data_IF_521071781257
#
_entry.id   IF_521071781257
#
_cell.length_a   1.000
_cell.length_b   1.000
_cell.length_c   1.000
_cell.angle_alpha   90.00
_cell.angle_beta   90.00
_cell.angle_gamma   90.00
#
_symmetry.space_group_name_H-M   'P 1'
#
loop_
_entity.id
_entity.type
_entity.pdbx_description
1 polymer ?
#
# COMPACT_ATOMS: atom_id res chain seq x y z
N UNK A 1 50.15 -48.40 39.48
CA UNK A 1 50.94 -47.45 37.96
C UNK A 1 49.82 -47.10 37.16
N UNK A 2 50.01 -45.86 37.44
CA UNK A 2 48.65 -44.99 36.50
C UNK A 2 49.17 -44.33 35.81
N UNK A 3 48.53 -44.11 34.74
CA UNK A 3 48.90 -43.08 33.68
C UNK A 3 47.71 -41.92 33.44
N UNK A 4 48.31 -40.57 34.14
CA UNK A 4 47.53 -39.55 34.04
C UNK A 4 47.72 -38.67 32.24
N UNK A 5 46.39 -38.86 31.66
CA UNK A 5 46.56 -38.45 30.18
C UNK A 5 46.38 -36.84 30.62
N UNK A 6 47.07 -35.95 30.04
CA UNK A 6 47.32 -34.50 30.37
C UNK A 6 46.40 -33.80 28.88
N UNK A 7 45.07 -33.61 29.27
CA UNK A 7 44.88 -32.35 28.43
C UNK A 7 44.79 -31.55 28.06
N UNK A 8 45.51 -30.80 26.97
CA UNK A 8 45.88 -29.73 26.28
C UNK A 8 45.09 -28.85 26.26
N UNK A 9 45.33 -27.65 26.91
CA UNK A 9 44.03 -25.95 26.88
C UNK A 9 43.52 -25.92 25.41
N UNK A 10 42.13 -25.95 25.39
CA UNK A 10 41.48 -25.33 24.08
C UNK A 10 41.86 -23.78 23.98
N UNK A 11 42.60 -23.84 23.28
CA UNK A 11 42.81 -22.12 22.10
C UNK A 11 41.61 -21.06 22.62
N UNK A 12 41.84 -20.30 23.47
CA UNK A 12 40.92 -19.21 23.64
C UNK A 12 41.38 -17.81 22.67
N UNK A 13 41.95 -18.19 21.49
CA UNK A 13 41.84 -17.68 20.36
C UNK A 13 40.58 -17.54 19.25
N UNK A 14 39.93 -19.05 19.36
CA UNK A 14 38.96 -19.16 18.21
C UNK A 14 37.48 -18.09 18.46
N UNK A 15 37.59 -18.26 19.96
CA UNK A 15 36.21 -17.84 20.37
C UNK A 15 35.96 -15.62 20.32
N UNK A 16 37.34 -14.96 20.00
CA UNK A 16 37.41 -13.80 20.07
C UNK A 16 37.45 -13.55 18.44
N UNK A 17 37.45 -14.32 17.22
CA UNK A 17 37.17 -14.24 15.69
C UNK A 17 35.70 -14.31 15.50
N UNK A 18 34.45 -14.64 16.36
CA UNK A 18 33.29 -14.49 15.90
C UNK A 18 32.46 -13.09 16.52
N UNK A 19 33.30 -12.44 17.17
CA UNK A 19 32.50 -10.86 18.22
C UNK A 19 32.88 -10.09 16.95
N UNK A 20 33.41 -9.89 15.57
CA UNK A 20 33.54 -8.66 15.08
C UNK A 20 33.33 -8.45 13.84
N UNK A 21 32.18 -8.22 14.06
CA UNK A 21 31.24 -7.60 12.64
C UNK A 21 29.86 -7.41 12.60
N UNK A 22 29.37 -6.60 13.66
CA UNK A 22 27.99 -6.03 14.13
C UNK A 22 28.41 -4.73 14.34
N UNK A 23 29.04 -4.13 13.19
CA UNK A 23 29.40 -1.76 13.36
C UNK A 23 27.81 -1.98 13.57
N UNK A 24 27.63 -1.71 15.05
CA UNK A 24 26.76 -0.77 15.30
C UNK A 24 26.73 0.80 14.91
N UNK A 25 25.75 0.79 13.55
CA UNK A 25 25.68 1.79 12.93
C UNK A 25 25.26 2.87 14.04
N UNK A 26 26.19 4.18 14.16
CA UNK A 26 25.54 5.03 15.03
C UNK A 26 24.45 5.36 15.27
N UNK A 27 23.99 5.81 16.23
CA UNK A 27 22.00 5.60 16.73
C UNK A 27 21.54 6.52 15.18
N UNK A 28 22.41 7.99 15.18
CA UNK A 28 22.24 9.06 14.27
C UNK A 28 21.87 8.74 12.99
N UNK A 29 22.83 7.76 12.36
CA UNK A 29 22.57 7.88 10.99
C UNK A 29 21.21 6.56 10.72
N UNK A 30 20.77 6.26 11.77
CA UNK A 30 19.15 4.90 11.77
C UNK A 30 18.31 5.88 11.53
N UNK A 31 18.20 7.02 12.32
CA UNK A 31 17.03 7.84 12.17
C UNK A 31 16.93 9.01 10.70
N UNK A 32 18.05 8.86 10.57
CA UNK A 32 17.88 10.13 9.30
C UNK A 32 17.71 9.10 8.05
N UNK A 33 18.18 7.89 8.55
CA UNK A 33 17.84 6.68 7.48
C UNK A 33 16.80 6.61 7.20
N UNK A 34 15.78 5.81 8.16
CA UNK A 34 14.50 5.84 8.07
C UNK A 34 14.00 7.23 7.70
N UNK A 35 13.61 8.65 7.58
CA UNK A 35 13.15 9.92 7.14
C UNK A 35 13.50 9.32 5.65
N UNK A 36 14.56 9.36 5.46
CA UNK A 36 14.55 9.24 3.59
C UNK A 36 13.76 8.03 3.03
N UNK A 37 13.58 7.28 3.78
CA UNK A 37 12.74 6.01 3.37
C UNK A 37 11.48 6.81 3.84
N UNK A 38 10.91 7.27 4.59
CA UNK A 38 10.09 7.62 4.69
C UNK A 38 9.61 8.94 3.65
N UNK A 39 10.30 9.68 3.30
CA UNK A 39 9.69 10.68 2.22
C UNK A 39 9.46 9.69 1.37
N UNK A 40 9.81 8.53 0.58
CA UNK A 40 9.96 7.29 -0.70
C UNK A 40 8.66 7.15 -0.46
N UNK A 41 8.16 6.62 1.03
CA UNK A 41 6.58 6.27 0.99
C UNK A 41 5.35 7.60 0.72
N UNK A 42 6.20 8.64 1.57
CA UNK A 42 5.33 10.36 0.80
C UNK A 42 5.30 10.07 -0.65
N UNK A 43 6.53 10.05 -1.40
CA UNK A 43 6.61 10.30 -2.86
C UNK A 43 5.36 8.96 -3.70
N UNK A 44 5.61 7.50 -3.48
CA UNK A 44 4.36 6.86 -3.42
C UNK A 44 3.02 7.00 -3.53
N UNK A 45 2.82 7.17 -2.01
CA UNK A 45 1.85 7.02 -1.51
C UNK A 45 0.99 8.74 -2.82
N UNK A 46 1.63 9.33 -2.32
CA UNK A 46 1.04 10.62 -3.30
C UNK A 46 0.61 10.38 -4.75
N UNK A 47 1.66 9.79 -4.96
CA UNK A 47 1.82 9.31 -6.90
C UNK A 47 0.59 8.24 -7.13
N UNK A 48 0.28 7.60 -6.23
CA UNK A 48 -0.83 6.82 -6.41
C UNK A 48 -2.32 7.25 -5.81
N UNK A 49 -2.39 8.16 -4.94
CA UNK A 49 -3.70 8.50 -4.95
C UNK A 49 -4.39 10.06 -4.89
N UNK A 50 -3.45 11.17 -5.33
CA UNK A 50 -3.41 12.29 -6.08
C UNK A 50 -3.82 12.13 -6.99
N UNK A 51 -3.69 11.01 -8.13
CA UNK A 51 -4.36 10.81 -9.23
C UNK A 51 -5.81 10.90 -9.35
N UNK A 52 -6.67 10.33 -8.93
CA UNK A 52 -8.11 10.23 -7.92
C UNK A 52 -8.29 11.82 -8.16
N UNK A 53 -7.82 12.48 -7.07
CA UNK A 53 -7.94 13.69 -7.18
C UNK A 53 -7.97 14.95 -7.99
N UNK A 54 -7.44 14.32 -9.36
CA UNK A 54 -7.32 15.70 -10.40
C UNK A 54 -8.08 14.53 -11.83
N UNK A 55 -8.88 13.23 -11.55
CA UNK A 55 -9.03 12.44 -12.86
C UNK A 55 -9.87 13.11 -13.85
N UNK A 56 -11.22 14.44 -13.03
CA UNK A 56 -11.77 15.37 -14.07
C UNK A 56 -10.64 16.26 -14.76
N UNK A 57 -9.73 17.20 -14.14
CA UNK A 57 -8.85 17.51 -14.91
C UNK A 57 -8.08 16.74 -16.25
N UNK A 58 -7.84 15.77 -15.73
CA UNK A 58 -7.21 14.88 -16.98
C UNK A 58 -8.22 14.28 -17.96
N UNK A 59 -9.14 13.78 -17.68
CA UNK A 59 -10.35 13.62 -18.41
C UNK A 59 -10.76 14.85 -19.44
N UNK A 60 -10.92 15.53 -18.90
CA UNK A 60 -11.09 17.07 -20.13
C UNK A 60 -9.64 17.66 -20.87
N UNK A 61 -8.47 17.10 -20.17
CA UNK A 61 -7.67 17.74 -20.81
C UNK A 61 -6.83 16.52 -22.54
N UNK A 62 -7.29 15.41 -22.00
CA UNK A 62 -6.99 14.39 -23.06
C UNK A 62 -7.93 13.69 -23.66
N UNK A 63 -9.23 14.61 -23.65
CA UNK A 63 -10.27 14.26 -24.32
C UNK A 63 -11.20 13.01 -24.35
N UNK A 64 -11.19 12.47 -22.85
CA UNK A 64 -11.87 11.36 -22.70
C UNK A 64 -12.83 11.73 -21.54
N UNK A 65 -13.35 10.01 -21.22
CA UNK A 65 -14.71 10.06 -20.34
C UNK A 65 -14.01 10.24 -18.78
N UNK A 66 -14.58 10.33 -17.92
CA UNK A 66 -14.03 10.79 -16.26
C UNK A 66 -13.86 9.20 -16.06
N UNK A 67 -14.60 8.19 -16.24
CA UNK A 67 -14.54 6.41 -16.29
C UNK A 67 -13.56 6.02 -17.05
N UNK A 68 -13.12 6.80 -18.16
CA UNK A 68 -12.16 5.72 -19.22
C UNK A 68 -10.73 6.45 -18.59
N UNK A 69 -10.77 7.70 -18.08
CA UNK A 69 -9.98 8.13 -17.39
C UNK A 69 -9.08 7.25 -15.77
N UNK A 70 -10.12 7.04 -15.15
CA UNK A 70 -9.99 6.06 -14.07
C UNK A 70 -9.47 5.02 -14.85
N UNK A 71 -9.17 4.80 -15.80
CA UNK A 71 -8.15 3.56 -15.91
C UNK A 71 -6.70 3.54 -16.05
N UNK A 72 -6.42 4.90 -15.24
CA UNK A 72 -5.17 5.27 -15.23
C UNK A 72 -4.71 4.57 -14.03
N UNK A 73 -6.01 5.05 -12.99
CA UNK A 73 -5.83 4.43 -11.62
C UNK A 73 -5.90 2.82 -11.80
N UNK A 74 -6.45 2.02 -12.05
CA UNK A 74 -6.60 0.64 -12.59
C UNK A 74 -5.17 -0.29 -13.01
N UNK A 75 -4.66 0.98 -14.27
CA UNK A 75 -3.31 0.89 -14.28
C UNK A 75 -1.79 0.81 -13.77
N UNK A 76 -2.10 1.78 -12.48
CA UNK A 76 -0.87 1.67 -12.04
C UNK A 76 -0.92 0.80 -11.28
N UNK A 77 -1.75 0.46 -10.35
CA UNK A 77 -2.27 -0.72 -9.55
C UNK A 77 -2.14 -1.85 -9.92
N UNK A 78 -2.39 -2.58 -11.15
CA UNK A 78 -1.78 -3.55 -11.77
C UNK A 78 -0.65 -3.03 -12.07
N UNK A 79 0.13 -2.22 -12.34
CA UNK A 79 1.60 -2.69 -12.20
C UNK A 79 2.07 -2.42 -10.83
N UNK A 80 2.12 -1.73 -9.92
CA UNK A 80 1.96 -2.50 -8.34
C UNK A 80 2.06 -4.20 -8.11
N UNK A 81 0.51 -4.30 -8.73
CA UNK A 81 0.87 -6.12 -8.59
C UNK A 81 1.64 -6.98 -9.14
N UNK A 82 2.13 -6.42 -10.05
CA UNK A 82 3.00 -7.49 -11.07
C UNK A 82 4.83 -6.73 -10.95
N UNK A 83 4.72 -5.58 -10.68
CA UNK A 83 6.07 -5.10 -10.17
C UNK A 83 6.78 -5.75 -8.68
N UNK A 84 5.46 -5.80 -7.95
CA UNK A 84 6.11 -6.08 -6.75
C UNK A 84 6.99 -7.61 -6.75
N UNK A 85 6.43 -8.98 -6.74
CA UNK A 85 6.44 -9.74 -6.91
C UNK A 85 7.86 -9.98 -8.09
N UNK A 86 7.60 -9.32 -9.67
CA UNK A 86 9.01 -8.72 -9.89
C UNK A 86 9.81 -8.69 -10.05
N UNK A 87 10.22 -7.54 -9.55
CA UNK A 87 11.28 -6.45 -8.71
C UNK A 87 12.00 -7.32 -7.39
N UNK A 88 11.29 -8.56 -6.60
CA UNK A 88 11.23 -9.13 -5.88
C UNK A 88 12.37 -10.07 -5.97
N UNK A 89 11.98 -11.27 -6.92
CA UNK A 89 12.73 -12.41 -8.22
C UNK A 89 13.78 -11.57 -8.69
N UNK A 90 13.82 -10.80 -9.48
CA UNK A 90 15.09 -10.15 -10.69
C UNK A 90 15.82 -9.76 -9.94
N UNK A 91 15.70 -9.28 -8.35
CA UNK A 91 16.72 -8.20 -7.96
C UNK A 91 17.25 -8.56 -6.51
N UNK A 92 16.93 -10.20 -5.89
CA UNK A 92 16.54 -10.37 -5.13
C UNK A 92 18.01 -10.68 -4.26
N UNK A 93 19.35 -10.58 -4.79
CA UNK A 93 20.32 -10.19 -4.75
C UNK A 93 21.05 -8.38 -5.12
N UNK A 94 20.84 -7.75 -5.24
CA UNK A 94 21.15 -6.70 -5.66
C UNK A 94 21.28 -5.87 -3.89
N UNK A 95 22.25 -4.76 -3.79
CA UNK A 95 22.48 -4.45 -2.77
C UNK A 95 21.07 -3.18 -2.48
N UNK A 96 20.25 -3.57 -1.12
CA UNK A 96 19.57 -3.04 -0.74
C UNK A 96 19.28 -1.20 -1.26
N UNK A 97 20.47 -0.31 -0.88
CA UNK A 97 20.27 1.05 -0.83
C UNK A 97 20.06 1.49 -3.04
N UNK A 98 21.16 0.27 -3.68
CA UNK A 98 21.05 0.77 -5.09
C UNK A 98 19.95 0.05 -5.71
N UNK A 99 19.32 -0.40 -5.17
CA UNK A 99 17.89 -1.52 -5.35
C UNK A 99 16.78 0.14 -5.46
N UNK A 100 16.89 0.38 -3.89
CA UNK A 100 15.88 1.37 -3.83
C UNK A 100 16.79 2.91 -4.69
N UNK A 101 17.12 3.22 -4.91
CA UNK A 101 18.01 4.39 -5.59
C UNK A 101 17.14 3.79 -7.23
N UNK A 102 17.44 2.86 -7.55
CA UNK A 102 16.91 2.27 -8.71
C UNK A 102 15.30 2.33 -9.11
N UNK A 103 14.76 1.60 -7.91
CA UNK A 103 13.46 1.77 -8.22
C UNK A 103 12.74 3.13 -7.60
N UNK A 104 13.20 4.14 -6.83
CA UNK A 104 12.47 5.63 -6.50
C UNK A 104 13.02 6.37 -8.62
N UNK A 105 14.37 5.66 -9.08
CA UNK A 105 14.58 6.63 -10.24
C UNK A 105 13.78 5.97 -11.32
N UNK A 106 13.44 4.76 -11.36
CA UNK A 106 12.13 4.35 -12.23
C UNK A 106 10.68 4.69 -12.07
N UNK A 107 10.29 4.83 -11.01
CA UNK A 107 9.21 5.75 -10.36
C UNK A 107 9.25 7.70 -10.55
N UNK A 108 10.44 7.83 -10.59
CA UNK A 108 10.39 9.23 -11.26
C UNK A 108 10.41 9.49 -12.47
N UNK A 109 10.87 8.42 -13.58
CA UNK A 109 10.71 8.44 -14.60
C UNK A 109 9.05 8.29 -15.36
N UNK A 110 8.53 7.30 -14.68
CA UNK A 110 6.94 7.02 -15.02
C UNK A 110 6.13 7.76 -14.63
N UNK A 111 6.31 8.87 -13.57
CA UNK A 111 5.72 10.00 -13.35
C UNK A 111 5.97 11.38 -14.48
N UNK A 112 7.32 11.52 -14.50
CA UNK A 112 7.62 12.08 -15.68
C UNK A 112 7.11 12.05 -16.96
N UNK A 113 7.04 11.11 -17.02
CA UNK A 113 6.24 10.20 -18.19
C UNK A 113 4.86 10.46 -17.94
N UNK A 114 4.02 9.89 -17.02
CA UNK A 114 2.89 10.76 -16.93
C UNK A 114 2.29 12.07 -16.84
N UNK A 115 3.30 13.20 -16.86
CA UNK A 115 2.90 14.78 -16.88
C UNK A 115 3.01 15.03 -18.23
N UNK A 116 3.92 13.95 -19.23
CA UNK A 116 4.13 14.45 -20.39
C UNK A 116 3.31 13.98 -21.63
N UNK A 117 2.69 12.80 -20.69
CA UNK A 117 0.99 11.98 -22.18
C UNK A 117 0.54 13.42 -22.27
N UNK A 118 0.22 12.93 -23.59
CA UNK A 118 -0.43 13.77 -24.57
C UNK A 118 -2.04 13.31 -24.94
N UNK A 119 -2.56 11.98 -24.35
CA UNK A 119 -3.57 11.45 -24.79
C UNK A 119 -3.24 10.00 -23.58
N UNK A 120 -4.83 9.28 -24.14
CA UNK A 120 -5.08 8.00 -23.44
C UNK A 120 -4.13 7.45 -22.93
N UNK A 121 -4.16 6.48 -24.09
CA UNK A 121 -2.80 5.75 -23.79
C UNK A 121 -1.73 6.12 -23.27
N UNK A 122 -1.02 6.88 -23.59
CA UNK A 122 0.11 7.44 -23.37
C UNK A 122 0.35 7.47 -21.81
N UNK A 123 -0.88 8.13 -21.29
CA UNK A 123 -0.95 8.53 -19.43
C UNK A 123 -1.15 6.85 -18.75
N UNK A 124 -2.17 6.26 -19.23
CA UNK A 124 -2.54 4.98 -19.19
C UNK A 124 -1.13 4.04 -19.27
N UNK A 125 -0.27 4.14 -20.29
CA UNK A 125 1.07 3.23 -19.95
C UNK A 125 2.16 3.49 -19.28
N UNK A 126 2.51 5.40 -19.04
CA UNK A 126 3.19 5.70 -18.05
C UNK A 126 2.68 5.65 -16.61
N UNK A 127 1.09 5.80 -16.81
CA UNK A 127 0.66 5.09 -15.24
C UNK A 127 1.18 3.63 -14.56
N UNK A 128 0.95 2.89 -15.41
CA UNK A 128 1.64 1.39 -15.58
C UNK A 128 2.84 1.34 -15.32
N UNK A 129 3.61 1.55 -15.78
CA UNK A 129 5.25 1.69 -15.62
C UNK A 129 5.77 2.28 -14.03
N UNK A 130 4.75 3.23 -13.88
CA UNK A 130 5.17 4.56 -12.57
C UNK A 130 4.43 3.18 -11.11
N UNK A 131 3.58 2.34 -11.91
CA UNK A 131 3.02 1.51 -10.48
C UNK A 131 4.21 0.75 -10.46
N UNK A 132 5.08 0.00 -11.17
CA UNK A 132 5.71 -1.31 -11.18
C UNK A 132 6.82 -1.27 -10.20
N UNK A 133 7.46 0.07 -9.78
CA UNK A 133 8.20 0.03 -8.47
C UNK A 133 7.72 0.07 -7.35
N UNK A 134 6.64 0.19 -7.08
CA UNK A 134 5.88 1.02 -5.60
C UNK A 134 6.05 -0.22 -4.71
N UNK A 135 5.44 -1.53 -4.92
CA UNK A 135 5.46 -2.68 -3.89
C UNK A 135 6.45 -3.02 -3.30
N UNK A 136 7.93 -2.95 -4.74
CA UNK A 136 9.11 -3.93 -4.64
C UNK A 136 10.14 -2.42 -3.53
N UNK A 137 9.50 -1.06 -3.68
CA UNK A 137 10.00 -0.09 -2.72
C UNK A 137 9.62 -0.21 -0.96
N UNK A 138 8.43 -0.50 -0.70
CA UNK A 138 7.56 -0.30 0.82
C UNK A 138 8.45 -2.14 0.75
N UNK A 139 8.62 -2.91 0.08
CA UNK A 139 9.30 -4.21 0.84
C UNK A 139 10.81 -4.18 1.09
N UNK A 140 11.47 -3.66 0.34
CA UNK A 140 13.20 -3.67 0.39
C UNK A 140 12.97 -2.64 1.39
N UNK A 141 12.69 -1.13 1.65
CA UNK A 141 12.62 -0.17 2.41
C UNK A 141 12.45 -0.39 4.00
N UNK A 142 11.54 -1.32 4.21
CA UNK A 142 10.97 -2.03 5.36
C UNK A 142 12.01 -3.11 5.94
N UNK A 143 12.48 -3.33 4.95
CA UNK A 143 14.16 -4.75 5.33
C UNK A 143 14.85 -3.71 5.57
N UNK A 144 15.40 -2.91 5.27
CA UNK A 144 16.58 -2.18 4.82
C UNK A 144 16.13 -1.03 6.42
N UNK A 145 15.38 -0.64 6.57
CA UNK A 145 15.22 0.49 7.58
C UNK A 145 15.23 -0.65 9.11
N UNK A 146 14.21 -1.86 8.99
CA UNK A 146 14.68 -2.88 9.92
C UNK A 146 16.38 -3.36 10.38
N UNK A 147 17.12 -3.41 9.52
CA UNK A 147 18.36 -3.54 9.11
C UNK A 147 19.21 -2.55 10.09
N UNK A 148 18.82 -1.54 9.79
CA UNK A 148 19.63 0.03 11.14
C UNK A 148 19.22 0.11 11.72
N UNK A 149 18.75 -1.19 12.39
CA UNK A 149 18.55 -1.37 14.19
C UNK A 149 18.25 -1.94 15.34
N UNK A 150 18.42 -2.33 16.29
CA UNK A 150 18.37 -3.78 17.24
C UNK A 150 16.93 -3.98 16.83
N UNK A 151 17.13 -5.52 16.96
CA UNK A 151 15.64 -6.46 16.80
C UNK A 151 14.88 -6.31 17.94
N UNK A 152 14.99 -5.59 18.89
CA UNK A 152 13.68 -5.03 19.21
C UNK A 152 13.02 -3.69 18.89
N UNK A 153 13.40 -3.13 17.77
CA UNK A 153 13.34 -1.80 17.25
C UNK A 153 12.76 -2.01 15.75
N UNK A 154 13.08 -3.33 15.14
CA UNK A 154 12.74 -3.33 13.59
C UNK A 154 11.41 -3.23 13.17
N UNK A 155 10.29 -3.50 14.37
CA UNK A 155 8.53 -3.46 14.15
C UNK A 155 8.63 -1.89 13.80
N UNK A 156 9.33 -1.26 14.74
CA UNK A 156 9.26 0.48 14.79
C UNK A 156 9.61 1.07 13.44
N UNK A 157 11.01 0.56 13.23
CA UNK A 157 11.57 0.91 11.98
C UNK A 157 10.85 0.47 10.69
N UNK A 158 10.07 -0.52 10.43
CA UNK A 158 9.16 -0.62 9.64
C UNK A 158 8.08 -0.02 9.34
N UNK A 159 7.44 0.69 10.63
CA UNK A 159 6.77 1.54 10.60
C UNK A 159 7.04 2.89 10.26
N UNK A 160 7.93 3.25 10.83
CA UNK A 160 8.10 4.78 10.39
C UNK A 160 8.49 4.84 8.58
N UNK A 161 8.74 3.82 8.10
CA UNK A 161 8.72 3.93 6.41
C UNK A 161 7.15 4.21 6.13
N UNK A 162 6.00 3.06 6.63
CA UNK A 162 4.67 3.38 6.03
C UNK A 162 4.27 4.79 6.65
N UNK A 163 4.64 6.18 7.85
CA UNK A 163 4.08 6.65 8.30
C UNK A 163 4.51 8.05 7.13
N UNK A 164 5.41 7.63 6.10
CA UNK A 164 5.09 8.13 4.75
C UNK A 164 4.01 8.46 3.68
N UNK A 165 3.68 6.85 3.70
CA UNK A 165 2.41 6.76 3.09
C UNK A 165 1.12 7.31 4.25
N UNK A 166 1.15 7.21 5.53
CA UNK A 166 -0.25 8.10 6.23
C UNK A 166 -0.11 9.63 6.09
N UNK A 167 1.21 10.22 6.22
CA UNK A 167 1.00 11.79 5.46
C UNK A 167 0.68 12.26 3.99
N UNK A 168 1.16 11.31 2.96
CA UNK A 168 0.53 11.28 1.91
C UNK A 168 -0.58 11.20 1.57
N UNK A 169 -1.42 10.58 2.50
CA UNK A 169 -3.12 10.37 2.62
C UNK A 169 -3.35 11.98 2.99
N UNK A 170 -3.22 12.62 4.37
CA UNK A 170 -3.49 13.61 4.62
C UNK A 170 -2.99 15.02 3.98
N UNK A 171 -1.74 14.75 3.83
CA UNK A 171 -1.11 15.89 3.19
C UNK A 171 -0.89 16.26 1.84
N UNK A 172 0.10 14.88 1.52
CA UNK A 172 0.30 14.73 -0.11
C UNK A 172 -0.45 14.76 -1.40
N UNK A 173 -1.27 13.76 -0.98
CA UNK A 173 -2.54 13.83 -2.10
C UNK A 173 -3.18 14.90 -1.88
N UNK A 174 -4.03 16.05 -0.38
CA UNK A 174 -4.36 17.02 -0.76
C UNK A 174 -3.70 18.21 -2.05
N UNK A 175 -2.26 18.33 -1.02
CA UNK A 175 -1.69 19.56 -1.59
C UNK A 175 -1.40 19.09 -3.24
N UNK A 176 -0.84 17.57 -3.43
CA UNK A 176 -1.15 17.48 -4.97
C UNK A 176 -2.31 17.92 -5.70
N UNK A 177 -3.56 17.61 -5.19
CA UNK A 177 -4.48 17.77 -6.13
C UNK A 177 -5.01 19.36 -5.91
N UNK A 178 -4.69 19.96 -5.43
CA UNK A 178 -4.66 21.40 -4.96
C UNK A 178 -3.66 22.07 -6.28
N UNK A 179 -2.53 21.19 -6.23
CA UNK A 179 -1.42 21.70 -7.43
C UNK A 179 -2.01 21.83 -8.60
N UNK A 180 -2.85 20.58 -8.51
CA UNK A 180 -2.93 20.31 -10.14
C UNK A 180 -3.96 20.94 -10.34
N UNK A 181 -5.21 21.30 -9.74
CA UNK A 181 -6.39 22.03 -10.08
C UNK A 181 -5.85 23.67 -10.32
N UNK A 182 -4.66 23.80 -9.14
CA UNK A 182 -4.49 25.14 -9.77
C UNK A 182 -3.73 25.78 -11.16
N UNK A 183 -2.41 24.66 -10.97
CA UNK A 183 -1.73 24.61 -12.57
C UNK A 183 -1.71 23.81 -13.43
N UNK A 184 -2.65 23.01 -13.23
CA UNK A 184 -3.02 21.76 -14.55
C UNK A 184 -2.48 20.72 -13.73
N UNK A 185 -3.44 19.21 -14.16
CA UNK A 185 -2.86 18.40 -13.73
C UNK A 185 -1.96 17.43 -13.68
N UNK A 186 -0.77 18.07 -14.65
CA UNK A 186 0.01 17.26 -14.87
C UNK A 186 1.00 17.99 -13.85
N UNK A 187 1.10 19.23 -13.04
CA UNK A 187 1.64 19.79 -12.15
C UNK A 187 1.56 18.80 -10.86
N UNK A 188 0.63 18.02 -10.74
CA UNK A 188 0.35 16.70 -9.63
C UNK A 188 1.77 15.27 -9.87
N UNK A 189 2.10 15.26 -11.20
CA UNK A 189 2.54 13.85 -11.48
C UNK A 189 4.37 14.88 -11.54
N UNK A 190 4.36 15.87 -11.77
CA UNK A 190 5.51 16.64 -11.40
C UNK A 190 6.09 16.67 -10.12
N UNK A 191 5.11 17.09 -9.43
CA UNK A 191 5.26 17.29 -7.85
C UNK A 191 5.42 15.85 -7.07
N UNK A 192 5.14 14.63 -7.62
CA UNK A 192 5.22 13.73 -7.58
C UNK A 192 6.63 13.26 -7.99
N UNK A 193 7.20 13.53 -8.92
CA UNK A 193 8.13 13.21 -9.06
C UNK A 193 9.74 13.87 -8.80
N UNK A 194 9.41 15.23 -8.38
CA UNK A 194 9.91 16.20 -7.38
C UNK A 194 10.39 15.56 -6.12
N UNK A 195 9.47 14.98 -5.51
CA UNK A 195 9.50 14.40 -4.32
C UNK A 195 10.62 12.57 -4.48
N UNK A 196 10.21 11.73 -6.07
CA UNK A 196 11.05 11.04 -5.91
C UNK A 196 12.49 11.22 -5.94
N UNK A 197 12.85 12.80 -6.85
CA UNK A 197 14.64 13.04 -6.67
C UNK A 197 14.65 13.46 -5.38
N UNK A 198 14.13 14.02 -4.70
CA UNK A 198 14.53 14.38 -3.50
C UNK A 198 14.54 13.11 -2.47
N UNK A 199 13.51 11.86 -2.63
CA UNK A 199 14.02 11.15 -1.80
C UNK A 199 15.27 10.00 -2.34
N UNK A 200 15.90 10.12 -3.56
CA UNK A 200 16.92 9.63 -4.35
C UNK A 200 17.68 10.36 -3.29
N UNK A 201 17.71 11.49 -3.35
CA UNK A 201 18.94 12.29 -3.12
C UNK A 201 19.37 12.03 -1.51
N UNK A 202 18.16 12.14 -1.07
CA UNK A 202 18.00 11.64 0.59
C UNK A 202 18.64 10.15 1.18
N UNK A 203 18.20 9.09 0.10
CA UNK A 203 18.90 7.91 0.41
C UNK A 203 20.20 8.17 -0.24
N UNK A 204 20.75 8.77 -1.17
CA UNK A 204 21.91 8.67 -1.55
C UNK A 204 22.63 8.93 -0.52
N UNK A 205 22.56 10.30 0.31
CA UNK A 205 23.22 10.97 1.33
C UNK A 205 23.13 10.24 3.15
N UNK A 206 21.95 10.04 3.27
CA UNK A 206 21.43 9.20 4.61
C UNK A 206 21.83 7.89 4.51
N UNK A 207 21.69 7.24 3.89
CA UNK A 207 21.50 5.92 4.41
C UNK A 207 22.63 4.89 4.07
N UNK A 208 23.27 4.19 4.66
CA UNK A 208 24.72 3.18 4.73
C UNK A 208 24.38 2.31 3.54
N UNK A 209 25.72 1.66 3.12
CA UNK A 209 25.82 0.32 2.26
C UNK A 209 25.58 -0.59 2.97
N UNK A 210 24.78 -1.68 2.95
CA UNK A 210 24.09 -2.59 3.55
C UNK A 210 24.32 -3.86 2.50
N UNK A 211 25.56 -4.64 2.49
CA UNK A 211 25.48 -6.32 1.75
C UNK A 211 24.24 -6.94 1.81
N UNK A 212 23.62 -7.53 0.94
CA UNK A 212 22.44 -8.18 1.33
C UNK A 212 22.77 -9.60 1.86
N UNK A 213 22.05 -9.92 2.84
CA UNK A 213 21.57 -11.40 3.73
C UNK A 213 20.86 -12.14 2.65
N UNK A 214 21.18 -13.19 2.71
CA UNK A 214 21.07 -14.17 0.89
C UNK A 214 19.76 -14.98 1.57
N UNK A 215 18.80 -14.14 1.36
CA UNK A 215 17.07 -14.65 1.56
C UNK A 215 17.07 -15.31 0.24
N UNK A 216 16.68 -16.60 0.35
CA UNK A 216 16.11 -17.41 -0.93
C UNK A 216 15.06 -17.66 -1.21
N UNK A 217 14.32 -16.87 -2.34
CA UNK A 217 13.13 -16.51 -2.47
C UNK A 217 12.31 -17.58 -2.78
N UNK A 218 12.81 -18.93 -3.50
CA UNK A 218 12.49 -19.96 -3.48
C UNK A 218 11.81 -21.09 -2.65
N UNK A 219 12.11 -20.66 -1.06
CA UNK A 219 11.35 -21.76 -0.46
C UNK A 219 10.23 -20.51 0.12
N UNK A 220 10.18 -19.55 0.26
CA UNK A 220 8.33 -19.01 0.26
C UNK A 220 7.52 -19.05 -0.68
N UNK A 221 7.74 -19.51 -2.13
CA UNK A 221 6.27 -19.74 -3.39
C UNK A 221 5.47 -21.18 -2.90
N UNK A 222 6.22 -21.75 -2.03
CA UNK A 222 5.12 -22.98 -1.38
C UNK A 222 4.27 -22.27 -0.53
N UNK A 223 4.26 -21.12 0.02
CA UNK A 223 2.84 -20.32 0.52
C UNK A 223 1.90 -20.47 -0.22
N UNK A 224 2.05 -20.08 -1.39
CA UNK A 224 0.96 -19.73 -2.42
C UNK A 224 -0.01 -21.19 -2.73
N UNK A 225 0.59 -22.52 -2.19
CA UNK A 225 -0.71 -23.28 -2.69
C UNK A 225 -0.97 -24.19 -1.26
N UNK A 226 -1.04 -23.03 -0.35
CA UNK A 226 -2.33 -23.21 0.66
C UNK A 226 -3.49 -22.29 0.18
N UNK A 227 -4.61 -23.17 0.88
CA UNK A 227 -5.67 -22.25 0.63
C UNK A 227 -6.05 -21.27 1.01
N UNK A 228 -5.69 -21.65 2.67
CA UNK A 228 -6.05 -20.24 3.64
C UNK A 228 -5.25 -19.23 3.38
N UNK A 229 -4.02 -18.97 2.15
CA UNK A 229 -3.31 -18.03 2.15
C UNK A 229 -3.99 -17.39 1.29
N UNK A 230 -4.59 -18.33 0.14
CA UNK A 230 -5.04 -17.72 -1.05
C UNK A 230 -6.48 -16.65 -1.25
N UNK A 231 -7.44 -17.43 0.20
CA UNK A 231 -8.83 -17.16 0.21
C UNK A 231 -8.47 -15.60 1.12
N UNK A 232 -7.08 -15.84 2.18
CA UNK A 232 -7.09 -14.19 2.76
C UNK A 232 -7.09 -13.24 1.46
N UNK A 233 -5.86 -13.74 0.91
CA UNK A 233 -5.67 -12.60 -0.05
C UNK A 233 -7.06 -12.41 -0.93
N UNK A 234 -8.06 -13.29 -1.60
CA UNK A 234 -9.05 -13.28 -2.37
C UNK A 234 -9.86 -12.53 -1.49
N UNK A 235 -9.88 -12.15 0.39
CA UNK A 235 -10.76 -11.23 1.15
C UNK A 235 -9.89 -10.08 0.84
N UNK A 236 -8.65 -9.73 0.79
CA UNK A 236 -8.28 -8.74 0.51
C UNK A 236 -8.07 -8.10 -1.09
N UNK A 237 -8.52 -8.64 -1.85
CA UNK A 237 -8.27 -8.22 -3.59
C UNK A 237 -10.32 -7.46 -3.72
N UNK A 238 -11.11 -8.22 -2.76
CA UNK A 238 -12.74 -8.18 -2.91
C UNK A 238 -12.72 -7.06 -1.98
N UNK A 239 -12.76 -7.61 -0.84
CA UNK A 239 -13.42 -6.91 0.27
C UNK A 239 -12.91 -5.59 0.41
N UNK A 240 -11.42 -5.23 -0.14
CA UNK A 240 -10.99 -4.03 0.23
C UNK A 240 -11.34 -2.64 -0.71
N UNK A 241 -11.76 -3.93 -2.06
CA UNK A 241 -12.17 -2.93 -3.35
C UNK A 241 -12.89 -1.69 -3.33
N UNK A 242 -14.06 -1.99 -2.34
CA UNK A 242 -15.21 -0.71 -1.83
C UNK A 242 -14.46 0.48 -1.41
N UNK A 243 -13.62 0.50 -1.08
CA UNK A 243 -12.79 1.86 -1.01
C UNK A 243 -12.26 2.87 -1.89
N UNK A 244 -11.68 2.01 -2.39
CA UNK A 244 -11.15 2.14 -3.90
C UNK A 244 -12.37 2.72 -4.82
N UNK A 245 -13.32 1.56 -5.06
CA UNK A 245 -14.44 2.29 -5.93
C UNK A 245 -15.03 3.70 -5.77
N UNK A 246 -15.27 4.17 -4.15
CA UNK A 246 -15.75 5.61 -4.01
C UNK A 246 -14.70 6.55 -4.18
N UNK A 247 -13.25 5.90 -3.95
CA UNK A 247 -11.96 7.39 -3.59
C UNK A 247 -11.87 7.58 -4.94
N UNK A 248 -11.97 6.62 -6.01
CA UNK A 248 -11.88 6.99 -7.24
C UNK A 248 -12.44 8.12 -7.82
N UNK A 249 -13.81 8.18 -7.55
CA UNK A 249 -14.59 8.57 -8.33
C UNK A 249 -14.75 10.15 -7.36
N UNK A 250 -14.46 10.16 -5.97
CA UNK A 250 -14.87 10.82 -5.08
C UNK A 250 -15.10 12.44 -5.67
N UNK A 251 -14.01 13.17 -6.00
CA UNK A 251 -14.05 14.58 -6.56
C UNK A 251 -15.03 14.63 -7.91
N UNK A 252 -15.86 13.93 -8.94
CA UNK A 252 -16.97 14.08 -9.98
C UNK A 252 -17.96 13.85 -8.70
N UNK A 253 -17.96 13.04 -7.90
CA UNK A 253 -19.38 12.97 -7.25
C UNK A 253 -19.78 14.12 -6.45
N UNK A 254 -18.58 14.77 -5.74
CA UNK A 254 -18.85 15.91 -5.06
C UNK A 254 -19.26 17.01 -5.71
N UNK A 255 -18.71 17.27 -6.86
CA UNK A 255 -18.60 18.59 -7.68
C UNK A 255 -20.12 17.86 -8.44
N UNK A 256 -20.74 16.90 -9.38
CA UNK A 256 -21.75 16.46 -9.79
C UNK A 256 -22.97 16.36 -8.90
N UNK A 257 -22.97 15.85 -7.37
CA UNK A 257 -24.46 15.30 -6.79
C UNK A 257 -24.35 16.26 -5.33
N UNK A 258 -22.76 16.52 -4.86
CA UNK A 258 -23.38 17.11 -4.09
C UNK A 258 -23.11 18.86 -4.05
N UNK A 259 -22.98 19.53 -5.18
CA UNK A 259 -22.67 20.67 -5.86
C UNK A 259 -21.61 21.20 -5.17
N UNK A 260 -20.35 20.57 -4.78
CA UNK A 260 -19.18 21.60 -4.07
C UNK A 260 -18.32 22.26 -5.32
N UNK A 261 -17.72 22.94 -5.02
CA UNK A 261 -16.68 23.60 -6.08
C UNK A 261 -15.53 22.34 -5.73
N UNK A 262 -14.84 22.69 -7.07
CA UNK A 262 -13.99 21.61 -7.17
C UNK A 262 -12.60 22.07 -6.03
N UNK A 263 -12.85 22.93 -6.04
CA UNK A 263 -11.56 23.55 -4.85
C UNK A 263 -11.88 22.82 -3.31
N UNK A 264 -13.11 22.23 -3.45
CA UNK A 264 -13.28 21.92 -1.65
C UNK A 264 -12.76 20.18 -1.84
N UNK A 265 -12.35 19.61 -3.00
CA UNK A 265 -11.43 18.55 -3.33
C UNK A 265 -10.56 18.14 -2.18
N UNK A 266 -9.72 18.99 -2.23
CA UNK A 266 -8.36 18.72 -1.20
C UNK A 266 -9.28 18.25 0.12
N UNK A 267 -9.67 19.30 0.57
CA UNK A 267 -10.14 18.99 1.89
C UNK A 267 -11.19 17.65 2.51
N UNK A 268 -11.77 17.59 1.13
CA UNK A 268 -12.96 16.43 1.78
C UNK A 268 -11.82 15.32 1.33
N UNK A 269 -10.82 14.87 0.76
CA UNK A 269 -9.67 13.90 0.73
C UNK A 269 -8.83 14.13 1.61
N UNK A 270 -8.58 15.17 1.97
CA UNK A 270 -7.93 15.18 4.03
C UNK A 270 -8.89 14.74 4.79
N UNK A 271 -10.22 14.90 5.04
CA UNK A 271 -10.96 14.24 5.42
C UNK A 271 -10.84 12.52 5.59
N UNK A 272 -10.88 12.23 4.16
CA UNK A 272 -10.77 10.63 4.00
C UNK A 272 -9.21 9.75 4.58
N UNK A 273 -8.50 10.48 3.81
CA UNK A 273 -7.06 10.52 4.46
C UNK A 273 -7.04 10.71 6.10
N UNK A 274 -7.73 11.05 6.99
CA UNK A 274 -7.54 11.33 8.57
C UNK A 274 -8.44 10.26 9.15
N UNK A 275 -9.21 9.65 8.07
CA UNK A 275 -10.16 8.43 8.87
C UNK A 275 -9.16 7.52 8.18
N UNK A 276 -8.64 7.37 6.96
CA UNK A 276 -7.31 6.04 7.40
C UNK A 276 -6.73 6.11 8.41
N UNK A 277 -5.95 7.29 8.82
CA UNK A 277 -4.62 6.92 10.00
C UNK A 277 -5.62 6.79 11.07
N UNK A 278 -6.98 7.11 11.44
CA UNK A 278 -7.85 6.63 12.76
C UNK A 278 -7.85 5.26 12.04
N UNK A 279 -8.56 5.17 11.04
CA UNK A 279 -8.77 3.50 10.86
C UNK A 279 -7.70 2.25 10.95
N UNK A 280 -6.64 2.75 10.51
CA UNK A 280 -5.26 2.13 10.89
C UNK A 280 -4.81 2.01 12.05
N UNK A 281 -5.12 2.46 12.87
CA UNK A 281 -4.43 2.85 14.62
C UNK A 281 -5.63 1.89 14.82
N UNK A 282 -6.61 2.07 15.03
CA UNK A 282 -8.08 1.04 15.56
C UNK A 282 -8.16 0.14 14.83
N UNK A 283 -7.65 -0.44 13.94
CA UNK A 283 -7.44 -1.62 12.93
C UNK A 283 -6.65 -2.63 13.71
N UNK A 284 -5.16 -1.98 13.65
CA UNK A 284 -4.20 -2.73 14.67
C UNK A 284 -4.56 -3.24 15.93
N UNK A 285 -5.43 -2.18 16.70
CA UNK A 285 -5.34 -2.25 17.73
C UNK A 285 -6.47 -3.28 18.15
N UNK A 286 -7.50 -3.39 17.52
CA UNK A 286 -8.50 -4.59 17.57
C UNK A 286 -8.28 -5.74 17.10
N UNK A 287 -7.11 -5.83 15.96
CA UNK A 287 -6.48 -7.13 15.45
C UNK A 287 -5.99 -7.98 16.58
N UNK A 288 -5.10 -7.35 17.43
CA UNK A 288 -4.19 -7.94 18.42
C UNK A 288 -5.24 -8.37 19.60
N UNK A 289 -6.44 -8.29 19.83
CA UNK A 289 -7.40 -8.38 20.29
C UNK A 289 -8.24 -9.69 19.93
N UNK A 290 -8.61 -9.02 18.94
CA UNK A 290 -9.48 -10.15 17.78
C UNK A 290 -9.79 -10.22 17.27
N UNK A 291 -8.50 -11.06 16.14
CA UNK A 291 -8.14 -10.91 14.63
C UNK A 291 -9.54 -11.17 13.59
N UNK A 292 -10.08 -12.47 14.01
CA UNK A 292 -11.39 -12.83 13.29
C UNK A 292 -12.36 -11.77 13.38
N UNK A 293 -12.91 -11.45 14.86
CA UNK A 293 -14.39 -10.67 15.05
C UNK A 293 -13.91 -9.43 14.52
N UNK A 294 -12.59 -8.81 14.15
CA UNK A 294 -11.83 -7.42 13.85
C UNK A 294 -12.18 -8.05 12.43
N UNK A 295 -11.84 -8.56 11.43
CA UNK A 295 -12.30 -8.82 10.20
C UNK A 295 -13.68 -8.47 9.67
N UNK A 296 -14.23 -9.65 10.16
CA UNK A 296 -15.62 -9.74 9.99
C UNK A 296 -16.36 -8.12 10.57
N UNK A 297 -15.72 -7.73 11.58
CA UNK A 297 -16.78 -6.60 11.93
C UNK A 297 -16.38 -4.98 10.68
N UNK A 298 -14.97 -5.09 10.67
CA UNK A 298 -14.50 -4.25 9.95
C UNK A 298 -15.32 -4.40 8.03
N UNK A 299 -15.82 -5.99 7.42
CA UNK A 299 -15.97 -5.79 6.43
C UNK A 299 -18.02 -5.35 6.49
N UNK A 300 -18.40 -6.04 7.69
CA UNK A 300 -19.54 -5.20 7.44
C UNK A 300 -19.82 -3.68 7.85
N UNK A 301 -19.08 -3.18 8.89
CA UNK A 301 -18.84 -1.50 8.82
C UNK A 301 -18.33 -1.26 7.40
N UNK A 302 -17.58 -1.58 6.81
CA UNK A 302 -17.11 -1.00 5.01
C UNK A 302 -18.33 -1.02 4.65
N UNK A 303 -19.67 -2.08 4.12
CA UNK A 303 -20.25 -2.34 3.54
C UNK A 303 -21.41 -1.37 4.18
N UNK A 304 -21.39 -1.14 5.20
CA UNK A 304 -22.76 0.17 5.91
C UNK A 304 -22.22 1.83 5.57
N UNK A 305 -20.90 1.81 5.59
CA UNK A 305 -20.44 3.35 5.48
C UNK A 305 -20.31 3.60 3.70
N UNK A 306 -19.71 2.36 2.95
CA UNK A 306 -19.62 2.80 1.76
C UNK A 306 -20.85 2.65 1.03
N UNK A 307 -21.38 1.80 1.21
CA UNK A 307 -23.13 1.97 0.56
C UNK A 307 -23.58 3.30 1.01
N UNK A 308 -23.93 3.60 2.85
CA UNK A 308 -24.26 4.92 2.92
C UNK A 308 -23.40 6.39 2.39
N UNK A 309 -23.01 6.09 1.33
CA UNK A 309 -22.21 7.16 0.69
C UNK A 309 -23.03 7.94 -0.54
N UNK A 310 -24.31 6.70 -0.99
CA UNK A 310 -25.15 6.97 -1.59
C UNK A 310 -25.97 7.71 -1.47
N UNK A 311 -26.41 7.90 -0.38
CA UNK A 311 -27.38 8.63 0.42
C UNK A 311 -26.48 10.12 0.82
N UNK A 312 -25.57 9.81 1.73
CA UNK A 312 -24.93 11.35 1.82
C UNK A 312 -23.63 11.77 1.10
N UNK A 313 -24.38 11.39 -0.34
CA UNK A 313 -23.38 12.29 -1.32
C UNK A 313 -23.60 13.60 -1.70
N UNK A 314 -25.38 13.74 -1.36
CA UNK A 314 -26.17 14.42 -1.71
C UNK A 314 -25.92 15.83 -0.30
N UNK A 315 -25.21 15.98 0.74
CA UNK A 315 -24.94 17.32 1.44
C UNK A 315 -23.33 17.22 1.74
N UNK A 316 -23.02 18.36 2.06
CA UNK A 316 -21.78 18.66 1.85
C UNK A 316 -21.09 17.81 3.53
N UNK A 317 -21.54 18.39 4.24
CA UNK A 317 -21.65 17.69 5.87
C UNK A 317 -21.38 16.11 5.88
N UNK A 318 -22.67 15.66 5.51
CA UNK A 318 -23.02 14.43 5.72
C UNK A 318 -21.89 13.56 4.55
N UNK A 319 -21.42 14.21 3.44
CA UNK A 319 -20.25 13.92 2.47
C UNK A 319 -19.00 13.79 3.08
N UNK A 320 -18.65 15.10 4.05
CA UNK A 320 -17.56 14.90 4.45
C UNK A 320 -17.40 13.94 5.27
N UNK A 321 -18.38 13.88 6.54
CA UNK A 321 -18.39 12.81 8.06
C UNK A 321 -18.26 11.26 7.22
N UNK A 322 -18.87 11.22 6.10
CA UNK A 322 -18.92 9.54 5.83
C UNK A 322 -17.74 9.50 4.76
N UNK A 323 -17.10 10.13 4.51
CA UNK A 323 -15.55 9.93 3.77
C UNK A 323 -14.63 9.67 4.93
N UNK A 324 -14.75 10.54 5.90
CA UNK A 324 -13.78 10.15 7.27
C UNK A 324 -14.06 8.85 7.67
N UNK A 325 -15.20 8.39 7.83
CA UNK A 325 -15.73 6.92 7.94
C UNK A 325 -15.18 6.20 6.99
N UNK A 326 -15.49 6.05 5.71
CA UNK A 326 -15.25 5.48 4.84
C UNK A 326 -13.26 5.23 4.72
N UNK A 327 -12.37 6.62 5.38
CA UNK A 327 -11.04 6.48 5.29
C UNK A 327 -10.86 4.91 6.41
N UNK A 328 -11.78 4.89 7.71
CA UNK A 328 -12.18 4.19 8.40
C UNK A 328 -12.07 2.64 8.32
N UNK A 329 -12.37 2.29 6.88
CA UNK A 329 -12.10 0.75 6.46
C UNK A 329 -11.31 0.43 6.34
N UNK A 330 -10.06 1.09 6.11
CA UNK A 330 -8.49 0.91 5.99
C UNK A 330 -8.07 0.44 7.57
N UNK A 331 -8.79 0.05 8.59
CA UNK A 331 -8.52 -0.86 9.53
C UNK A 331 -8.55 -2.41 9.12
N UNK A 332 -8.74 -2.61 7.87
CA UNK A 332 -8.67 -3.93 7.31
C UNK A 332 -7.25 -4.71 6.92
N UNK A 333 -6.72 -3.39 7.06
CA UNK A 333 -5.38 -3.68 6.68
C UNK A 333 -4.61 -4.39 7.15
N UNK A 334 -4.10 -4.21 8.71
CA UNK A 334 -3.42 -4.61 9.83
C UNK A 334 -4.29 -5.93 10.08
N UNK A 335 -5.06 -6.24 10.02
CA UNK A 335 -5.84 -7.45 10.77
C UNK A 335 -5.52 -8.75 8.92
N UNK A 336 -5.48 -8.07 7.84
CA UNK A 336 -5.43 -8.83 6.77
C UNK A 336 -4.05 -9.19 7.00
N UNK A 337 -3.16 -8.35 7.02
CA UNK A 337 -1.44 -8.54 7.74
C UNK A 337 -1.36 -9.19 8.70
N UNK A 338 -1.91 -9.23 9.99
CA UNK A 338 -1.30 -10.72 10.24
C UNK A 338 -2.25 -12.08 10.33
N UNK A 339 -3.53 -12.04 9.68
CA UNK A 339 -4.15 -13.38 9.48
C UNK A 339 -3.21 -13.72 8.48
N UNK A 340 -2.88 -13.07 7.17
CA UNK A 340 -1.54 -13.76 5.88
C UNK A 340 -0.41 -14.12 7.01
N UNK A 341 0.23 -13.45 7.92
CA UNK A 341 1.09 -14.06 8.67
C UNK A 341 0.81 -15.12 9.37
N UNK A 342 -0.17 -15.25 10.09
CA UNK A 342 -0.67 -16.68 10.74
C UNK A 342 -0.66 -17.63 9.82
N UNK A 343 -1.10 -17.84 8.34
CA UNK A 343 -1.75 -18.79 7.54
C UNK A 343 -0.61 -19.42 6.64
N UNK A 344 0.45 -18.51 6.64
CA UNK A 344 1.53 -18.43 5.78
C UNK A 344 2.52 -19.17 6.59
N UNK A 345 2.61 -19.31 7.69
CA UNK A 345 3.67 -20.04 8.67
C UNK A 345 4.92 -19.99 8.46
N UNK A 346 6.27 -20.45 7.74
CA UNK A 346 7.49 -20.18 7.63
C UNK A 346 7.49 -19.05 6.07
N UNK A 347 6.40 -19.04 5.53
CA UNK A 347 6.40 -17.66 4.34
C UNK A 347 6.41 -16.41 4.49
N UNK A 348 6.67 -15.87 6.08
CA UNK A 348 6.00 -14.49 6.31
C UNK A 348 6.25 -13.46 5.43
N UNK A 349 7.57 -13.20 4.80
CA UNK A 349 8.01 -12.13 3.96
C UNK A 349 7.26 -11.93 2.29
N UNK A 350 7.27 -13.77 2.15
CA UNK A 350 6.25 -13.23 0.98
C UNK A 350 4.71 -13.15 0.92
N UNK A 351 4.27 -13.25 2.09
CA UNK A 351 2.76 -12.97 2.32
C UNK A 351 3.06 -11.82 2.65
N UNK A 352 3.49 -10.80 3.18
CA UNK A 352 3.50 -9.48 3.69
C UNK A 352 3.52 -8.97 2.00
N UNK A 353 4.41 -8.90 1.31
CA UNK A 353 5.01 -9.19 -0.04
C UNK A 353 3.34 -8.90 -0.85
N UNK A 354 2.92 -9.72 -0.66
CA UNK A 354 1.56 -10.61 -1.29
C UNK A 354 0.09 -9.78 -1.08
N UNK A 355 0.23 -9.11 0.16
CA UNK A 355 -0.78 -8.03 0.74
C UNK A 355 -0.87 -7.17 0.13
N UNK A 356 0.24 -6.30 -0.33
CA UNK A 356 0.46 -5.13 -0.74
C UNK A 356 -0.18 -5.30 -2.31
N UNK A 357 0.36 -7.14 -3.05
CA UNK A 357 -0.38 -6.88 -3.95
C UNK A 357 -1.91 -6.86 -4.44
N UNK A 358 -2.79 -7.89 -3.39
CA UNK A 358 -3.96 -7.79 -3.13
C UNK A 358 -4.26 -6.21 -3.44
N UNK A 359 -3.91 -5.79 -2.15
CA UNK A 359 -4.67 -4.52 -1.79
C UNK A 359 -4.16 -3.53 -3.31
N UNK A 360 -3.61 -3.86 -4.27
CA UNK A 360 -3.24 -3.23 -5.34
C UNK A 360 -4.52 -4.02 -6.73
N UNK A 361 -4.84 -5.11 -6.00
CA UNK A 361 -5.95 -5.86 -7.21
C UNK A 361 -7.16 -5.25 -6.62
N UNK A 362 -7.13 -4.63 -5.40
CA UNK A 362 -8.39 -4.04 -4.81
C UNK A 362 -8.64 -3.15 -5.60
N UNK A 363 -7.22 -1.74 -5.06
CA UNK A 363 -7.53 -0.65 -6.24
C UNK A 363 -7.87 -0.55 -7.62
N UNK A 364 -7.27 -1.44 -8.21
CA UNK A 364 -7.38 -1.96 -9.76
C UNK A 364 -8.93 -2.07 -9.73
N UNK A 365 -9.45 -3.03 -8.95
CA UNK A 365 -11.04 -3.80 -9.18
C UNK A 365 -11.94 -2.50 -9.14
N UNK A 366 -11.65 -1.84 -7.74
CA UNK A 366 -12.54 -1.00 -7.03
C UNK A 366 -12.62 0.40 -8.33
N UNK A 367 -11.63 0.43 -8.60
CA UNK A 367 -11.48 1.34 -9.47
C UNK A 367 -12.24 1.41 -10.95
N UNK A 368 -12.04 -0.08 -11.56
CA UNK A 368 -12.67 0.05 -12.89
C UNK A 368 -13.90 -0.16 -12.66
N UNK A 369 -14.31 -1.65 -11.68
CA UNK A 369 -15.97 -1.60 -11.47
C UNK A 369 -16.62 -0.31 -11.20
N UNK A 370 -16.35 1.12 -10.53
CA UNK A 370 -17.27 2.14 -10.23
C UNK A 370 -16.99 2.46 -11.39
N UNK A 371 -15.86 2.85 -12.41
CA UNK A 371 -16.23 3.21 -13.97
C UNK A 371 -17.00 2.50 -15.28
N UNK A 372 -17.28 1.26 -14.83
CA UNK A 372 -17.89 0.96 -15.66
C UNK A 372 -19.12 0.72 -15.06
N UNK A 373 -19.66 0.96 -14.00
CA UNK A 373 -20.99 1.56 -12.94
C UNK A 373 -21.75 3.01 -13.95
N UNK A 374 -20.70 3.68 -13.70
CA UNK A 374 -20.87 5.25 -14.25
C UNK A 374 -21.49 5.00 -15.34
N UNK A 375 -20.12 4.52 -16.36
CA UNK A 375 -20.12 4.20 -17.80
C UNK A 375 -21.54 3.80 -18.40
N UNK A 376 -22.01 2.44 -17.40
CA UNK A 376 -23.49 2.11 -17.84
C UNK A 376 -25.00 2.70 -17.21
N UNK A 377 -24.72 4.13 -16.92
CA UNK A 377 -25.44 5.19 -16.52
C UNK A 377 -26.29 5.24 -15.20
N UNK A 378 -25.85 4.46 -14.10
CA UNK A 378 -25.94 4.14 -12.92
C UNK A 378 -26.02 5.35 -11.91
N UNK A 379 -25.23 6.36 -12.68
CA UNK A 379 -25.06 7.92 -12.16
C UNK A 379 -23.92 7.89 -11.03
N UNK A 380 -23.37 8.95 -10.45
CA UNK A 380 -21.71 9.22 -9.66
C UNK A 380 -22.01 8.52 -8.04
N UNK A 381 -22.79 8.26 -8.26
CA UNK A 381 -23.23 7.56 -6.92
C UNK A 381 -23.03 6.19 -6.68
N UNK A 382 -22.93 5.57 -8.22
CA UNK A 382 -22.90 3.92 -8.07
C UNK A 382 -21.98 3.79 -7.64
N UNK A 383 -20.34 4.36 -7.57
CA UNK A 383 -19.25 3.55 -6.88
C UNK A 383 -19.82 2.87 -5.66
N UNK A 384 -20.43 3.52 -4.98
CA UNK A 384 -21.16 3.18 -3.51
C UNK A 384 -21.19 1.95 -2.91
N UNK A 385 -22.61 1.67 -4.48
CA UNK A 385 -23.18 0.28 -4.42
C UNK A 385 -22.12 -0.72 -4.71
N UNK A 386 -21.09 -0.14 -5.76
CA UNK A 386 -20.44 -1.14 -6.23
C UNK A 386 -19.43 -1.69 -5.14
N UNK A 387 -19.09 -0.41 -4.12
CA UNK A 387 -18.24 -0.62 -2.55
C UNK A 387 -18.58 -1.60 -1.87
N UNK A 388 -19.98 -1.46 -2.07
CA UNK A 388 -20.93 -2.38 -0.70
C UNK A 388 -20.71 -3.75 -1.20
N UNK A 389 -21.11 -4.14 -2.29
CA UNK A 389 -21.66 -5.59 -3.52
C UNK A 389 -19.84 -5.79 -2.85
N UNK A 390 -18.96 -5.42 -2.95
CA UNK A 390 -17.19 -5.50 -3.16
C UNK A 390 -17.15 -6.41 -1.23
N UNK A 391 -18.05 -5.33 -0.51
CA UNK A 391 -17.27 -5.68 1.11
C UNK A 391 -18.23 -6.58 1.39
N UNK A 392 -19.40 -7.30 0.94
CA UNK A 392 -19.90 -8.42 1.12
C UNK A 392 -19.55 -9.08 0.40
N UNK A 393 -18.90 -9.66 -0.69
CA UNK A 393 -17.93 -10.21 -1.44
C UNK A 393 -17.01 -10.75 -0.60
N UNK A 394 -15.97 -9.68 0.12
CA UNK A 394 -15.51 -10.00 0.65
C UNK A 394 -15.82 -10.85 1.94
N UNK A 395 -17.14 -10.30 2.33
CA UNK A 395 -17.27 -10.93 3.91
C UNK A 395 -17.42 -12.28 3.64
N UNK A 396 -17.97 -13.00 2.60
CA UNK A 396 -18.58 -13.86 1.97
C UNK A 396 -17.40 -15.06 2.09
N UNK A 397 -16.46 -14.81 1.33
CA UNK A 397 -14.67 -14.91 1.44
C UNK A 397 -14.37 -15.65 2.40
N UNK A 398 -14.43 -14.39 3.65
CA UNK A 398 -13.98 -14.37 4.87
C UNK A 398 -14.48 -15.90 5.70
N UNK A 399 -15.79 -15.82 5.38
CA UNK A 399 -17.00 -16.69 6.13
C UNK A 399 -16.59 -17.86 5.36
N UNK A 400 -16.11 -17.96 4.33
CA UNK A 400 -15.95 -19.79 3.67
C UNK A 400 -14.48 -19.89 4.39
N UNK A 401 -13.78 -18.66 4.49
CA UNK A 401 -12.43 -19.47 5.00
C UNK A 401 -12.31 -20.08 6.31
N UNK A 402 -13.26 -19.15 7.79
CA UNK A 402 -13.34 -19.51 8.58
C UNK A 402 -14.06 -20.61 8.97
N UNK A 403 -14.91 -20.99 8.15
CA UNK A 403 -15.60 -22.49 8.25
C UNK A 403 -14.53 -23.64 7.54
N UNK A 404 -13.91 -23.36 6.37
CA UNK A 404 -13.09 -24.24 6.04
C UNK A 404 -11.51 -24.58 7.08
N UNK A 405 -11.55 -23.62 7.75
CA UNK A 405 -10.35 -23.61 9.07
C UNK A 405 -10.96 -24.56 10.51
N UNK A 406 -12.24 -24.32 10.55
CA UNK A 406 -13.09 -25.06 11.69
C UNK A 406 -13.45 -26.20 11.38
N UNK A 407 -13.49 -27.01 10.27
CA UNK A 407 -13.72 -28.20 9.79
C UNK A 407 -12.05 -28.58 9.41
N UNK A 408 -11.11 -27.99 9.21
CA UNK A 408 -9.79 -28.56 9.24
C UNK A 408 -9.27 -29.08 10.63
N UNK A 409 -9.49 -28.10 11.68
CA UNK A 409 -9.59 -28.20 13.01
C UNK A 409 -10.03 -29.54 13.65
N UNK A 410 -11.70 -29.94 13.43
CA UNK A 410 -12.21 -31.18 13.71
C UNK A 410 -12.00 -32.03 13.57
N UNK A 411 -11.53 -32.04 11.81
CA UNK A 411 -10.50 -33.44 11.49
C UNK A 411 -9.46 -34.03 11.68
N UNK A 412 -8.51 -32.74 12.58
CA UNK A 412 -7.36 -33.55 13.31
C UNK A 412 -7.56 -33.39 14.90
N UNK A 413 -8.69 -33.41 15.67
CA UNK A 413 -9.04 -33.26 17.05
C UNK A 413 -9.75 -34.67 16.97
#
# INVERSE_FOLDING_TARGET
>A
MTSAAECAPCDARETERGSELVRVVAPHGSAWGQFALSVGGLAIGTGEFAAMGVLPEVAADIGTTIPQAGHMISSYALGVTIGAPLFAVAFARAPRRALLLGLMAFFLVGNVASALGQGYGQVVAARFLAGLPHGAYFGVAMLFAASMVEPSRRGQAAANVLLGLSIANVVGVPAATWLGQTFGWRATFITVAGLAALTIALVRYLTPEVSPDGASPAREMGALKKPQVLLTLGVAAIGFGGIFAVYSYVVPTLTEVTGLPASAAPMMLAALGMGMIAGNIAGGWLADRALKATMVGVLIYSAIVIGAFVFTSTNAIAAGVNLFLIGGCIAMGPALQTRLMDVAGDAQTLAATLNHSAFNIANALGAWLGGVAIAAGFGWTSPGWVGFLLALGGLALLLVSLALERRERRATA
#
